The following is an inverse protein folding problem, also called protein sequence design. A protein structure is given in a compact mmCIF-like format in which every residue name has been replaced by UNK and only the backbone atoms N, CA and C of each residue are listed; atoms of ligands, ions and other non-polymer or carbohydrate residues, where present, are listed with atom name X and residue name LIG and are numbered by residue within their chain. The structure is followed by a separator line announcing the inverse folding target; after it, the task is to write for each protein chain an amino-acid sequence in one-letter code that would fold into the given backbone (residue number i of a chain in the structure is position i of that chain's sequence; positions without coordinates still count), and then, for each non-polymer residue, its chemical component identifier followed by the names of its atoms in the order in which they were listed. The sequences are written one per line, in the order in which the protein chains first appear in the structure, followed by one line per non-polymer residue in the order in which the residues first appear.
data_IF_875934422915
#
_entry.id   IF_875934422915
#
_cell.length_a   1.000
_cell.length_b   1.000
_cell.length_c   1.000
_cell.angle_alpha   90.00
_cell.angle_beta   90.00
_cell.angle_gamma   90.00
#
_symmetry.space_group_name_H-M   'P 1'
#
loop_
_entity.id
_entity.type
_entity.pdbx_description
1 polymer ?
#
# COMPACT_ATOMS: atom_id res chain seq x y z
N UNK A 1 -8.93 41.70 -0.47
CA UNK A 1 -7.73 40.87 -0.07
C UNK A 1 -7.41 40.31 1.37
N UNK A 2 -7.70 39.16 1.75
CA UNK A 2 -7.09 38.79 2.88
C UNK A 2 -6.97 37.74 3.08
N UNK A 3 -6.05 37.14 3.10
CA UNK A 3 -5.99 35.00 3.16
C UNK A 3 -5.93 34.86 4.28
N UNK A 4 -6.54 34.68 5.60
CA UNK A 4 -6.50 33.98 6.55
C UNK A 4 -5.49 32.24 6.74
N UNK A 5 -4.09 33.06 6.82
CA UNK A 5 -3.03 31.35 7.01
C UNK A 5 -3.64 31.12 8.43
N UNK A 6 -4.28 29.53 8.38
CA UNK A 6 -4.05 29.24 9.58
C UNK A 6 -2.81 27.94 9.79
N UNK A 7 -2.13 28.60 10.61
CA UNK A 7 -1.63 28.15 11.53
C UNK A 7 -2.07 26.95 11.98
N UNK A 8 -1.95 25.95 11.98
CA UNK A 8 -1.82 24.85 13.03
C UNK A 8 -0.44 24.72 13.52
N UNK A 9 -0.50 24.99 15.26
CA UNK A 9 0.28 24.09 16.13
C UNK A 9 0.88 22.69 15.99
N UNK A 10 1.93 22.60 15.74
CA UNK A 10 2.67 20.88 15.94
C UNK A 10 2.59 20.60 17.41
N UNK A 11 1.64 19.34 17.47
CA UNK A 11 2.07 18.78 19.23
C UNK A 11 3.37 18.34 18.94
N UNK A 12 4.18 18.22 20.67
CA UNK A 12 5.27 18.15 20.75
C UNK A 12 5.20 16.28 20.41
N UNK A 13 6.57 16.41 20.35
CA UNK A 13 7.08 15.20 19.62
C UNK A 13 7.02 14.09 21.51
N UNK A 14 6.42 12.86 20.88
CA UNK A 14 6.45 11.57 22.20
C UNK A 14 7.30 11.19 22.43
N UNK A 15 7.98 11.25 23.71
CA UNK A 15 9.04 10.84 24.69
C UNK A 15 9.63 9.73 23.62
N UNK A 16 10.95 9.38 24.12
CA UNK A 16 11.95 8.69 23.76
C UNK A 16 11.43 7.78 24.28
N UNK A 17 11.02 6.40 23.97
CA UNK A 17 11.37 4.72 24.50
C UNK A 17 12.65 4.25 24.51
N UNK A 18 13.51 4.14 25.39
CA UNK A 18 14.23 3.44 25.68
C UNK A 18 14.30 1.48 24.92
N UNK A 19 15.24 1.98 24.26
CA UNK A 19 15.39 0.49 23.55
C UNK A 19 15.66 -0.66 24.60
N UNK A 20 14.50 -1.65 24.18
CA UNK A 20 14.96 -3.07 24.98
C UNK A 20 16.40 -3.34 24.28
N UNK A 21 17.29 -3.30 25.19
CA UNK A 21 19.18 -3.95 25.04
C UNK A 21 18.45 -5.53 24.98
N UNK A 22 18.20 -6.12 24.22
CA UNK A 22 17.64 -8.01 24.00
C UNK A 22 19.10 -8.10 23.20
N UNK A 23 19.93 -8.91 24.18
CA UNK A 23 21.03 -9.31 23.58
C UNK A 23 20.97 -11.19 23.45
N UNK A 24 20.86 -11.53 21.96
CA UNK A 24 20.72 -13.03 21.82
C UNK A 24 21.53 -13.23 21.61
N UNK A 25 22.01 -14.73 22.63
CA UNK A 25 23.37 -15.15 22.81
C UNK A 25 22.76 -16.62 21.43
N UNK A 26 23.32 -16.88 20.73
CA UNK A 26 22.79 -17.77 19.97
C UNK A 26 23.87 -19.17 20.34
N UNK A 27 22.99 -20.20 20.98
CA UNK A 27 23.72 -21.47 21.54
C UNK A 27 24.08 -22.50 20.15
N UNK A 28 25.00 -22.94 19.88
CA UNK A 28 25.29 -23.93 19.51
C UNK A 28 24.84 -25.23 19.09
N UNK A 29 24.41 -25.49 18.30
CA UNK A 29 23.34 -27.14 18.34
C UNK A 29 24.70 -28.45 17.45
N UNK A 30 25.20 -28.92 18.70
CA UNK A 30 26.10 -30.10 17.86
C UNK A 30 24.98 -31.24 17.17
N UNK A 31 25.56 -31.64 16.57
CA UNK A 31 25.21 -33.05 15.58
C UNK A 31 26.05 -33.86 14.77
N UNK A 32 26.05 -35.03 15.54
CA UNK A 32 26.86 -36.61 14.78
C UNK A 32 28.00 -36.29 13.72
N UNK A 33 28.90 -37.11 13.91
CA UNK A 33 29.83 -37.89 12.81
C UNK A 33 28.91 -38.68 11.71
N UNK A 34 29.51 -38.47 10.39
CA UNK A 34 28.52 -39.37 9.63
C UNK A 34 29.25 -39.03 8.21
N UNK A 35 30.21 -39.73 7.48
CA UNK A 35 30.78 -40.19 6.63
C UNK A 35 31.28 -39.12 5.09
N UNK A 36 32.51 -39.11 5.17
CA UNK A 36 33.60 -38.56 3.88
C UNK A 36 33.14 -39.36 2.67
N UNK A 37 32.82 -38.73 1.68
CA UNK A 37 32.99 -38.52 0.58
C UNK A 37 33.53 -37.48 -0.24
N UNK A 38 34.77 -38.36 -1.17
CA UNK A 38 35.62 -37.32 -1.71
C UNK A 38 35.64 -37.35 -3.11
N UNK A 39 34.62 -36.49 -3.21
CA UNK A 39 34.82 -36.16 -4.89
C UNK A 39 35.93 -35.16 -5.17
N UNK A 40 36.76 -35.60 -6.50
CA UNK A 40 37.64 -35.20 -6.93
C UNK A 40 37.52 -33.91 -7.95
N UNK A 41 38.14 -32.73 -7.76
CA UNK A 41 38.81 -31.84 -8.71
C UNK A 41 37.61 -30.98 -8.95
N UNK A 42 37.95 -29.47 -8.99
CA UNK A 42 37.74 -28.74 -9.59
C UNK A 42 38.49 -27.86 -9.15
N UNK A 43 39.51 -27.80 -9.92
CA UNK A 43 41.17 -26.54 -9.78
C UNK A 43 40.57 -25.42 -10.98
N UNK A 44 40.42 -24.50 -10.80
CA UNK A 44 40.52 -23.52 -11.05
C UNK A 44 40.91 -22.02 -10.35
N UNK A 45 42.09 -22.00 -10.55
CA UNK A 45 43.06 -20.51 -9.44
C UNK A 45 42.70 -19.47 -9.91
N UNK A 46 41.92 -19.20 -8.71
CA UNK A 46 42.34 -17.47 -7.99
C UNK A 46 42.31 -17.53 -6.48
N UNK A 47 43.04 -18.03 -5.90
CA UNK A 47 42.88 -17.40 -4.52
C UNK A 47 43.40 -16.34 -4.36
N UNK A 48 42.75 -15.01 -4.27
CA UNK A 48 42.31 -14.24 -3.64
C UNK A 48 41.10 -14.04 -2.77
N UNK A 49 41.11 -13.97 -1.51
CA UNK A 49 39.81 -13.27 -0.92
C UNK A 49 38.82 -12.35 -1.41
N UNK A 50 38.18 -12.43 -2.51
CA UNK A 50 37.62 -11.58 -3.11
C UNK A 50 36.70 -10.86 -1.89
N UNK A 51 37.42 -9.64 -1.01
CA UNK A 51 36.94 -9.19 -0.19
C UNK A 51 36.01 -8.16 -0.75
N UNK A 52 34.19 -8.82 -1.28
CA UNK A 52 33.08 -8.50 -1.47
C UNK A 52 33.01 -7.42 -0.32
N UNK A 53 33.71 -6.14 -0.48
CA UNK A 53 33.53 -5.25 0.27
C UNK A 53 31.99 -4.44 0.03
N UNK A 54 31.06 -5.11 0.04
CA UNK A 54 29.46 -4.57 -0.34
C UNK A 54 29.68 -3.10 0.07
N UNK A 55 29.25 -2.39 -0.99
CA UNK A 55 28.04 -0.76 -0.37
C UNK A 55 27.20 -0.80 0.19
N UNK A 56 26.95 -0.52 1.76
CA UNK A 56 25.45 -0.27 2.38
C UNK A 56 24.74 0.72 1.06
N UNK A 57 23.67 0.66 0.48
CA UNK A 57 23.25 1.40 0.24
C UNK A 57 22.59 2.83 1.38
N UNK A 58 22.31 2.62 2.51
CA UNK A 58 21.82 3.69 3.27
C UNK A 58 20.57 4.06 3.29
N UNK A 59 19.85 2.66 3.32
CA UNK A 59 18.19 3.20 2.82
C UNK A 59 17.80 3.31 4.57
N UNK A 60 16.78 4.81 4.47
CA UNK A 60 16.02 4.77 5.44
C UNK A 60 15.20 3.56 6.12
N UNK A 61 14.63 3.04 7.39
CA UNK A 61 13.61 2.03 7.67
C UNK A 61 12.41 2.60 7.23
N UNK A 62 11.74 1.94 7.03
CA UNK A 62 10.30 1.81 6.35
C UNK A 62 9.68 2.81 7.59
N UNK A 63 8.80 3.39 7.29
CA UNK A 63 7.87 4.50 8.10
C UNK A 63 6.62 3.75 8.80
N UNK A 64 6.21 2.43 7.94
CA UNK A 64 5.33 1.78 8.95
C UNK A 64 6.34 0.81 9.32
N UNK A 65 5.82 0.92 11.19
CA UNK A 65 6.45 -0.51 12.04
C UNK A 65 5.15 -1.45 11.52
N UNK A 66 5.20 -2.86 11.95
CA UNK A 66 4.47 -3.82 11.90
C UNK A 66 3.41 -3.58 13.28
N UNK A 67 3.82 -3.40 14.46
CA UNK A 67 3.14 -3.36 15.37
C UNK A 67 1.97 -1.83 14.68
N UNK A 68 2.27 -1.31 13.95
CA UNK A 68 1.77 0.26 13.86
C UNK A 68 0.57 -0.71 12.37
N UNK A 69 0.96 -1.38 11.38
CA UNK A 69 0.45 -2.14 10.96
C UNK A 69 -0.89 -3.24 11.26
N UNK A 70 -0.84 -3.80 12.23
CA UNK A 70 -1.53 -4.56 13.16
C UNK A 70 -2.31 -3.84 14.15
N UNK A 71 -1.65 -2.59 14.83
CA UNK A 71 -3.08 -1.79 15.18
C UNK A 71 -4.17 -1.48 14.26
N UNK A 72 -4.02 -1.14 13.28
CA UNK A 72 -4.98 -0.71 12.08
C UNK A 72 -6.31 -1.57 12.46
N UNK A 73 -7.41 -0.53 12.90
CA UNK A 73 -8.96 -0.93 12.87
C UNK A 73 -9.76 -0.47 11.61
N UNK A 74 -10.31 -1.11 11.34
CA UNK A 74 -11.44 -1.07 10.20
C UNK A 74 -12.86 -0.96 10.57
N UNK A 75 -12.96 0.58 11.08
CA UNK A 75 -14.23 0.70 11.39
C UNK A 75 -15.40 0.95 10.54
N UNK A 76 -15.28 0.19 9.57
CA UNK A 76 -16.09 0.73 8.09
C UNK A 76 -17.04 -0.82 7.90
N UNK A 77 -16.65 -1.95 8.56
CA UNK A 77 -17.11 -3.21 8.47
C UNK A 77 -18.80 -3.51 8.55
N UNK A 78 -19.53 -2.64 9.30
CA UNK A 78 -20.60 -2.60 10.08
C UNK A 78 -22.02 -2.56 8.82
N UNK A 79 -22.89 -3.33 8.57
CA UNK A 79 -24.16 -3.10 8.25
C UNK A 79 -24.25 -2.08 7.19
N UNK A 80 -24.63 -1.13 8.47
CA UNK A 80 -24.80 0.46 7.73
C UNK A 80 -24.26 0.86 6.64
N UNK A 81 -23.23 0.63 6.75
CA UNK A 81 -22.16 1.54 5.43
C UNK A 81 -22.16 0.44 4.31
N UNK A 82 -22.76 -0.54 4.97
CA UNK A 82 -22.52 -1.43 3.16
C UNK A 82 -24.08 -1.01 2.57
N UNK A 83 -25.01 -0.87 3.45
CA UNK A 83 -26.20 -0.78 3.09
C UNK A 83 -26.49 0.93 2.52
N UNK A 84 -25.50 2.00 3.22
CA UNK A 84 -25.71 3.15 2.39
C UNK A 84 -24.61 3.53 1.18
N UNK A 85 -23.94 2.43 1.75
CA UNK A 85 -23.03 2.21 -0.04
C UNK A 85 -24.20 1.94 -1.41
N UNK A 86 -25.15 0.98 -0.92
CA UNK A 86 -25.62 0.45 -1.80
C UNK A 86 -26.65 1.43 -2.66
N UNK A 87 -27.17 2.21 -1.31
CA UNK A 87 -28.38 3.40 -1.51
C UNK A 87 -27.58 4.48 -2.66
N UNK A 88 -26.11 4.97 -2.66
CA UNK A 88 -25.39 5.86 -2.81
C UNK A 88 -25.16 5.23 -4.56
N UNK A 89 -25.13 3.58 -4.73
CA UNK A 89 -24.31 3.02 -5.66
C UNK A 89 -26.04 3.07 -7.19
N UNK A 90 -27.08 3.10 -6.31
CA UNK A 90 -28.41 3.33 -7.10
C UNK A 90 -28.42 4.75 -7.41
N UNK A 91 -28.15 5.93 -6.57
CA UNK A 91 -28.42 7.40 -6.86
C UNK A 91 -27.71 7.84 -8.00
N UNK A 92 -26.48 7.37 -7.89
CA UNK A 92 -25.46 7.08 -9.13
C UNK A 92 -25.73 6.96 -10.39
N UNK A 93 -26.51 5.51 -10.02
CA UNK A 93 -26.38 4.84 -11.28
C UNK A 93 -28.12 5.52 -11.95
N UNK A 94 -29.04 6.23 -11.19
CA UNK A 94 -30.02 7.44 -11.46
C UNK A 94 -29.47 8.33 -12.34
N UNK A 95 -27.96 9.07 -11.55
CA UNK A 95 -27.90 10.06 -12.40
C UNK A 95 -27.04 10.26 -13.49
N UNK A 96 -26.42 8.64 -14.04
CA UNK A 96 -25.99 8.31 -15.32
C UNK A 96 -27.09 8.35 -16.07
N UNK A 97 -28.25 7.94 -15.63
CA UNK A 97 -29.32 7.63 -16.70
C UNK A 97 -29.80 8.81 -16.74
N UNK A 98 -30.05 9.61 -16.07
CA UNK A 98 -30.90 10.60 -16.07
C UNK A 98 -30.14 11.57 -17.59
N UNK A 99 -31.13 11.83 -18.57
CA UNK A 99 -30.57 12.76 -19.56
C UNK A 99 -30.54 14.27 -19.53
N UNK A 100 -29.32 14.45 -20.11
CA UNK A 100 -28.39 15.68 -19.79
C UNK A 100 -27.68 15.69 -21.28
N UNK A 101 -27.05 17.38 -21.63
CA UNK A 101 -26.48 17.58 -22.50
C UNK A 101 -24.75 16.64 -22.81
N UNK A 102 -24.30 16.33 -23.29
CA UNK A 102 -23.45 15.77 -23.76
C UNK A 102 -22.06 16.01 -23.03
N UNK A 103 -21.81 17.59 -22.72
CA UNK A 103 -20.66 18.09 -22.32
C UNK A 103 -20.98 17.78 -20.63
N UNK A 104 -22.45 17.79 -19.83
CA UNK A 104 -22.65 17.88 -18.62
C UNK A 104 -22.45 15.89 -18.39
N UNK A 105 -22.75 15.40 -19.06
CA UNK A 105 -22.98 13.66 -18.86
C UNK A 105 -21.08 13.54 -19.29
N UNK A 106 -20.41 14.17 -20.09
CA UNK A 106 -19.00 13.78 -20.08
C UNK A 106 -18.28 14.31 -18.50
N UNK A 107 -18.54 15.31 -18.47
CA UNK A 107 -18.19 15.90 -16.95
C UNK A 107 -18.38 15.39 -15.93
N UNK A 108 -19.68 14.66 -15.85
CA UNK A 108 -20.12 13.41 -14.96
C UNK A 108 -19.24 11.81 -14.98
N UNK A 109 -18.91 12.03 -16.09
CA UNK A 109 -18.01 10.57 -16.16
C UNK A 109 -16.27 10.53 -15.63
N UNK A 110 -15.93 11.80 -16.20
CA UNK A 110 -14.75 12.40 -15.47
C UNK A 110 -14.41 12.27 -14.13
N UNK A 111 -15.53 12.52 -13.77
CA UNK A 111 -15.94 12.89 -11.70
C UNK A 111 -15.70 11.46 -11.56
N UNK A 112 -16.59 10.70 -12.10
CA UNK A 112 -16.67 9.53 -11.46
C UNK A 112 -15.34 8.80 -11.40
N UNK A 113 -14.47 9.28 -12.54
CA UNK A 113 -12.91 8.37 -13.05
C UNK A 113 -11.99 9.18 -12.14
N UNK A 114 -12.07 10.06 -11.68
CA UNK A 114 -11.25 11.59 -10.87
C UNK A 114 -11.39 10.42 -9.18
N UNK A 115 -12.31 10.20 -8.90
CA UNK A 115 -12.88 9.80 -7.58
C UNK A 115 -12.30 8.20 -7.57
N UNK A 116 -12.30 7.62 -8.62
CA UNK A 116 -11.90 6.43 -8.47
C UNK A 116 -13.30 5.16 -8.39
N UNK A 117 -14.69 5.42 -8.82
CA UNK A 117 -15.61 5.06 -8.69
C UNK A 117 -16.11 4.45 -9.78
N UNK A 118 -15.45 4.68 -11.02
CA UNK A 118 -16.04 4.29 -12.28
C UNK A 118 -16.12 3.00 -12.98
N UNK A 119 -15.15 2.04 -12.16
CA UNK A 119 -15.14 0.52 -12.40
C UNK A 119 -16.64 0.07 -11.81
N UNK A 120 -17.56 0.71 -11.02
CA UNK A 120 -18.73 0.20 -10.36
C UNK A 120 -19.78 0.61 -11.48
N UNK A 121 -20.13 1.26 -12.51
CA UNK A 121 -20.65 1.72 -13.40
C UNK A 121 -20.62 1.17 -15.30
N UNK A 122 -19.27 0.58 -15.19
CA UNK A 122 -18.87 0.45 -16.57
C UNK A 122 -19.92 -0.15 -17.81
N UNK A 123 -21.23 -0.22 -17.37
CA UNK A 123 -21.71 -0.85 -18.29
C UNK A 123 -22.95 0.40 -18.84
N UNK A 124 -22.99 1.30 -17.70
CA UNK A 124 -23.86 2.19 -17.49
C UNK A 124 -22.69 3.17 -18.82
N UNK A 125 -21.72 3.52 -18.19
CA UNK A 125 -21.27 4.90 -18.93
C UNK A 125 -21.00 3.84 -20.14
N UNK A 126 -20.81 2.85 -20.29
CA UNK A 126 -20.81 2.51 -21.73
C UNK A 126 -21.98 2.38 -22.67
N UNK A 127 -23.08 2.19 -22.32
CA UNK A 127 -24.34 1.97 -22.45
C UNK A 127 -24.63 3.49 -23.46
N UNK A 128 -24.17 4.42 -22.25
CA UNK A 128 -24.52 5.90 -22.83
C UNK A 128 -23.65 6.58 -24.13
N UNK A 129 -21.87 5.71 -23.74
CA UNK A 129 -21.36 6.44 -24.93
C UNK A 129 -21.62 6.27 -26.11
N UNK A 130 -22.15 4.86 -26.32
CA UNK A 130 -22.59 3.70 -27.02
C UNK A 130 -23.72 4.68 -28.20
N UNK A 131 -24.75 5.33 -27.33
CA UNK A 131 -26.01 5.88 -27.44
C UNK A 131 -25.88 7.22 -28.26
N UNK A 132 -24.14 8.32 -27.62
CA UNK A 132 -23.81 9.09 -28.62
C UNK A 132 -23.02 9.24 -29.87
N UNK A 133 -22.54 7.47 -30.51
CA UNK A 133 -21.16 7.57 -31.17
C UNK A 133 -22.03 7.18 -32.51
#
# INVERSE_FOLDING_TARGET
MAALLLSHPMLPVGKHHKAPTSTASLTTLSSSEGNVIKNSHFTSAANSPLSTNRRSANYQSTIWLDSYIQSLQIGFTEEKYTSRRMELMEDVRSLIRQPRGIIQQLELFDTLRQIGVAYYFEMEIKDLLEFHG
#
